data_IF_390364123351
#
_entry.id   IF_390364123351
#
_cell.length_a   1.000
_cell.length_b   1.000
_cell.length_c   1.000
_cell.angle_alpha   90.00
_cell.angle_beta   90.00
_cell.angle_gamma   90.00
#
_symmetry.space_group_name_H-M   'P 1'
#
loop_
_entity.id
_entity.type
_entity.pdbx_description
1 polymer ?
#
# COMPACT_ATOMS: atom_id res chain seq x y z
N UNK A 1 1.32 -8.97 -20.54
CA UNK A 1 1.20 -8.63 -19.10
C UNK A 1 1.70 -7.32 -18.74
N UNK A 2 0.79 -6.98 -17.74
CA UNK A 2 1.21 -5.35 -17.03
C UNK A 2 2.43 -5.81 -15.95
N UNK A 3 2.86 -4.37 -15.59
CA UNK A 3 4.17 -4.33 -14.47
C UNK A 3 3.41 -5.14 -13.19
N UNK A 4 2.18 -4.44 -13.27
CA UNK A 4 1.55 -4.86 -11.84
C UNK A 4 1.25 -6.43 -11.56
N UNK A 5 1.05 -6.75 -12.56
CA UNK A 5 0.66 -8.30 -12.89
C UNK A 5 2.15 -9.08 -12.49
N UNK A 6 3.21 -8.60 -13.19
CA UNK A 6 4.73 -9.27 -12.69
C UNK A 6 5.09 -9.19 -11.04
N UNK A 7 4.60 -7.94 -10.83
CA UNK A 7 4.39 -7.55 -9.43
C UNK A 7 3.71 -8.89 -8.71
N UNK A 8 2.11 -8.90 -9.03
CA UNK A 8 1.46 -9.66 -7.97
C UNK A 8 2.14 -11.59 -8.22
N UNK A 9 2.51 -11.65 -9.82
CA UNK A 9 3.08 -13.45 -9.86
C UNK A 9 3.99 -13.30 -8.71
N UNK A 10 5.02 -12.51 -8.47
CA UNK A 10 6.27 -13.01 -8.08
C UNK A 10 5.39 -12.80 -5.82
N UNK A 11 4.77 -11.95 -5.74
CA UNK A 11 4.30 -12.23 -4.40
C UNK A 11 3.61 -13.32 -4.34
N UNK A 12 2.72 -13.67 -5.13
CA UNK A 12 2.24 -15.27 -5.28
C UNK A 12 3.41 -16.16 -4.90
N UNK A 13 4.83 -16.25 -5.58
CA UNK A 13 5.66 -17.37 -5.59
C UNK A 13 6.58 -16.88 -4.29
N UNK A 14 6.96 -15.75 -3.85
CA UNK A 14 7.95 -15.93 -3.09
C UNK A 14 7.15 -15.21 -2.02
N UNK A 15 7.05 -14.78 -1.45
CA UNK A 15 5.81 -14.69 -0.10
C UNK A 15 5.45 -16.07 0.52
N UNK A 16 5.23 -15.90 1.84
CA UNK A 16 5.34 -17.16 2.70
C UNK A 16 3.43 -17.50 2.18
N UNK A 17 2.90 -18.72 2.82
CA UNK A 17 1.19 -19.02 2.22
C UNK A 17 -0.02 -17.95 3.22
N UNK A 18 0.55 -17.57 4.30
CA UNK A 18 -0.07 -16.66 5.44
C UNK A 18 0.53 -15.44 5.34
N UNK A 19 1.14 -15.00 3.99
CA UNK A 19 1.50 -13.58 3.69
C UNK A 19 -0.25 -12.68 2.60
N UNK A 20 -0.37 -12.20 3.16
CA UNK A 20 -1.91 -10.70 2.46
C UNK A 20 -0.70 -10.32 0.76
N UNK A 21 -1.47 -11.32 0.09
CA UNK A 21 -1.24 -11.08 -1.10
C UNK A 21 -1.90 -9.78 -1.56
N UNK A 22 -1.13 -8.94 -2.93
CA UNK A 22 -2.40 -7.75 -3.47
C UNK A 22 -3.16 -8.62 -4.45
N UNK A 23 -2.78 -9.33 -5.27
CA UNK A 23 -3.75 -10.29 -5.54
C UNK A 23 -4.94 -10.69 -5.37
N UNK A 24 -5.16 -10.93 -4.12
CA UNK A 24 -6.57 -11.12 -3.04
C UNK A 24 -6.83 -10.40 -2.42
N UNK A 25 -6.36 -9.30 -2.63
CA UNK A 25 -6.92 -7.88 -1.57
C UNK A 25 -8.48 -8.11 -1.65
N UNK A 26 -9.38 -7.61 -1.05
CA UNK A 26 -11.06 -7.49 -1.28
C UNK A 26 -11.63 -5.82 -2.13
N UNK A 27 -10.75 -5.52 -2.49
CA UNK A 27 -10.49 -4.36 -3.28
C UNK A 27 -10.89 -3.58 -2.43
N UNK A 28 -11.54 -1.93 -2.92
CA UNK A 28 -11.72 -0.84 -2.20
C UNK A 28 -13.83 -0.59 -2.35
N UNK A 29 -13.92 0.33 -1.34
CA UNK A 29 -15.43 0.38 -1.57
C UNK A 29 -16.51 0.90 -2.23
N UNK A 30 -15.08 1.57 -2.79
CA UNK A 30 -15.79 2.70 -4.01
C UNK A 30 -14.82 2.12 -5.55
N UNK A 31 -15.18 0.95 -6.47
CA UNK A 31 -14.17 0.20 -8.15
C UNK A 31 -13.37 1.34 -8.50
N UNK A 32 -12.31 0.56 -8.49
CA UNK A 32 -11.51 1.41 -9.70
C UNK A 32 -11.14 0.68 -10.21
N UNK A 33 -9.75 1.35 -11.65
CA UNK A 33 -9.55 0.46 -12.48
C UNK A 33 -8.30 0.19 -11.97
N UNK A 34 -7.32 -0.90 -12.05
CA UNK A 34 -6.65 -1.55 -11.89
C UNK A 34 -5.20 -0.27 -12.59
N UNK A 35 -4.15 -0.06 -11.75
CA UNK A 35 -2.98 0.56 -12.85
C UNK A 35 -2.30 -0.90 -12.81
N UNK A 36 -2.00 0.04 -14.23
CA UNK A 36 -0.81 -1.02 -15.46
C UNK A 36 0.58 -1.42 -14.23
N UNK A 37 0.80 -0.51 -13.61
CA UNK A 37 2.31 -0.83 -13.06
C UNK A 37 2.27 -0.73 -11.37
N UNK A 38 1.51 -0.48 -10.43
CA UNK A 38 1.43 -0.37 -8.97
C UNK A 38 -0.19 -1.48 -8.69
N UNK A 39 0.60 -2.23 -7.84
CA UNK A 39 -0.78 -2.99 -7.66
C UNK A 39 -1.33 -2.23 -6.33
N UNK A 40 -2.49 -2.71 -5.36
CA UNK A 40 -3.36 -1.70 -4.72
C UNK A 40 -2.99 -1.57 -3.71
N UNK A 41 -1.95 -2.43 -3.13
CA UNK A 41 -1.23 -1.86 -1.56
C UNK A 41 -0.44 -0.74 -1.93
N UNK A 42 0.53 -0.95 -3.09
CA UNK A 42 1.69 0.28 -3.74
C UNK A 42 0.55 1.60 -3.94
N UNK A 43 -0.04 1.65 -4.39
CA UNK A 43 -1.55 2.59 -4.52
C UNK A 43 -1.88 3.19 -3.37
N UNK A 44 -2.23 2.45 -2.41
CA UNK A 44 -2.61 2.73 -0.68
C UNK A 44 -1.74 3.42 0.40
N UNK A 45 -0.23 2.82 -0.11
CA UNK A 45 0.53 3.62 0.47
C UNK A 45 0.96 5.14 -0.13
N UNK A 46 1.28 4.79 -1.59
CA UNK A 46 1.69 6.36 -1.92
C UNK A 46 0.21 7.35 -1.39
N UNK A 47 -1.10 6.81 -1.66
CA UNK A 47 -2.14 7.80 -0.83
C UNK A 47 -2.00 8.04 0.29
N UNK A 48 -1.52 7.27 1.08
CA UNK A 48 -1.20 7.49 2.70
C UNK A 48 -0.16 8.49 2.59
N UNK A 49 1.04 8.33 1.97
CA UNK A 49 2.28 9.22 2.14
C UNK A 49 2.18 10.83 1.61
N UNK A 50 1.38 11.13 0.68
CA UNK A 50 0.82 12.25 0.68
C UNK A 50 -0.51 13.27 0.71
N UNK A 51 -1.01 12.53 2.06
CA UNK A 51 -2.25 12.83 2.72
C UNK A 51 -1.87 14.17 3.25
N UNK A 52 -2.66 14.77 3.44
CA UNK A 52 -2.19 16.20 4.58
C UNK A 52 -2.07 15.54 5.76
N UNK A 53 -2.81 14.53 6.43
CA UNK A 53 -2.54 14.18 7.51
C UNK A 53 -1.44 13.53 7.77
N UNK A 54 -0.78 12.75 6.67
CA UNK A 54 0.67 12.34 7.34
C UNK A 54 1.84 13.59 6.99
N UNK A 55 1.69 14.39 6.01
CA UNK A 55 2.32 15.45 5.74
C UNK A 55 2.22 16.44 7.30
N UNK A 56 1.11 16.59 7.72
CA UNK A 56 1.27 17.16 9.40
C UNK A 56 2.13 16.73 10.70
N UNK A 57 2.23 15.42 10.46
CA UNK A 57 2.94 14.40 11.27
C UNK A 57 4.27 14.88 11.84
N UNK A 58 4.86 15.81 10.57
CA UNK A 58 6.35 16.05 10.71
C UNK A 58 6.32 17.30 11.40
N UNK A 59 5.04 17.60 11.81
CA UNK A 59 5.14 18.53 13.12
C UNK A 59 4.49 18.20 14.34
N UNK A 60 4.71 17.04 13.95
CA UNK A 60 3.76 16.39 15.61
C UNK A 60 5.00 15.84 16.35
N UNK A 61 5.27 15.90 17.64
CA UNK A 61 6.26 14.79 18.10
C UNK A 61 5.66 13.39 19.06
N UNK A 62 6.22 12.72 18.55
CA UNK A 62 5.71 11.44 19.37
C UNK A 62 6.32 11.74 20.68
N UNK A 63 5.28 11.25 22.00
CA UNK A 63 5.59 11.74 23.56
C UNK A 63 7.26 11.88 23.44
N UNK A 64 7.57 13.43 23.50
CA UNK A 64 8.79 13.43 24.66
C UNK A 64 7.99 14.10 25.70
N UNK A 65 8.57 13.04 27.12
CA UNK A 65 8.62 13.74 28.10
C UNK A 65 9.72 13.41 28.68
N UNK A 66 10.32 15.03 28.90
CA UNK A 66 11.70 14.97 29.30
C UNK A 66 11.36 15.94 31.06
N UNK A 67 12.07 14.92 32.01
CA UNK A 67 11.96 15.44 33.30
C UNK A 67 12.13 16.59 33.36
#
# INVERSE_FOLDING_TARGET
MSIREEIEARENAMLDKAASLSSKSRGREIEEEPDPVRTCFMLDRDRVVHSKSFRRLKHKTQVFIAP
#
